data_IF_766669384752
#
_entry.id   IF_766669384752
#
_cell.length_a   1.000
_cell.length_b   1.000
_cell.length_c   1.000
_cell.angle_alpha   90.00
_cell.angle_beta   90.00
_cell.angle_gamma   90.00
#
_symmetry.space_group_name_H-M   'P 1'
#
loop_
_entity.id
_entity.type
_entity.pdbx_description
1 polymer ?
#
# COMPACT_ATOMS: atom_id res chain seq x y z
N UNK A 1 2.94 12.68 -4.59
CA UNK A 1 4.18 11.96 -5.31
C UNK A 1 4.41 13.07 -5.93
N UNK A 2 4.29 14.06 -6.77
CA UNK A 2 4.86 15.32 -6.75
C UNK A 2 5.82 16.23 -5.83
N UNK A 3 5.01 16.34 -4.69
CA UNK A 3 6.13 16.86 -3.44
C UNK A 3 7.46 15.92 -3.09
N UNK A 4 7.20 15.03 -3.19
CA UNK A 4 8.09 13.68 -3.24
C UNK A 4 9.95 13.80 -3.49
N UNK A 5 9.06 14.28 -4.66
CA UNK A 5 10.14 14.19 -6.07
C UNK A 5 10.41 15.43 -5.94
N UNK A 6 9.83 16.59 -5.84
CA UNK A 6 10.41 17.91 -5.78
C UNK A 6 11.85 18.32 -4.35
N UNK A 7 11.32 17.21 -3.68
CA UNK A 7 12.27 17.17 -2.27
C UNK A 7 13.54 16.27 -2.51
N UNK A 8 13.16 15.27 -3.39
CA UNK A 8 14.43 14.71 -3.41
C UNK A 8 15.23 15.04 -4.55
N UNK A 9 14.76 16.21 -5.73
CA UNK A 9 15.52 17.09 -6.60
C UNK A 9 16.39 17.79 -5.87
N UNK A 10 15.53 18.95 -4.90
CA UNK A 10 16.55 19.69 -3.64
C UNK A 10 17.49 18.64 -3.23
N UNK A 11 17.79 17.77 -2.38
CA UNK A 11 18.20 16.82 -1.99
C UNK A 11 19.54 16.37 -3.53
N UNK A 12 19.36 17.09 -4.52
CA UNK A 12 20.17 16.16 -5.82
C UNK A 12 20.06 14.84 -5.39
N UNK A 13 19.11 14.41 -5.54
CA UNK A 13 18.60 12.77 -6.18
C UNK A 13 18.13 12.89 -7.37
N UNK A 14 19.14 11.85 -7.95
CA UNK A 14 17.98 11.27 -9.44
C UNK A 14 16.93 10.98 -9.74
N UNK A 15 16.30 11.54 -10.31
CA UNK A 15 14.61 10.60 -10.18
C UNK A 15 14.71 9.42 -11.60
N UNK A 16 14.07 8.30 -11.72
CA UNK A 16 14.36 7.57 -12.37
C UNK A 16 12.69 7.08 -12.68
N UNK A 17 12.39 6.76 -13.65
CA UNK A 17 10.97 6.77 -14.54
C UNK A 17 10.83 5.15 -14.64
N UNK A 18 11.70 4.57 -14.35
CA UNK A 18 11.73 3.08 -14.83
C UNK A 18 12.25 2.02 -13.59
N UNK A 19 11.69 0.94 -13.35
CA UNK A 19 12.75 0.52 -12.57
C UNK A 19 13.64 -0.29 -13.44
N UNK A 20 15.14 -0.26 -13.10
CA UNK A 20 15.68 -0.68 -13.13
C UNK A 20 16.02 -2.06 -13.16
N UNK A 21 17.35 -2.74 -13.40
CA UNK A 21 17.10 -4.58 -13.30
C UNK A 21 17.48 -4.88 -12.11
N UNK A 22 18.10 -4.21 -11.47
CA UNK A 22 18.47 -4.33 -9.85
C UNK A 22 18.17 -3.36 -9.03
N UNK A 23 17.43 -3.44 -7.71
CA UNK A 23 17.06 -2.55 -6.72
C UNK A 23 17.81 -3.48 -5.80
N UNK A 24 18.85 -2.91 -5.19
CA UNK A 24 19.57 -3.78 -4.01
C UNK A 24 18.54 -3.68 -2.96
N UNK A 25 18.18 -2.55 -2.65
CA UNK A 25 17.50 -2.04 -1.06
C UNK A 25 16.19 -0.52 -1.78
N UNK A 26 15.04 -1.29 -1.16
CA UNK A 26 13.79 -0.40 -1.19
C UNK A 26 14.01 0.19 0.84
N UNK A 27 13.30 1.96 0.56
CA UNK A 27 12.98 1.78 1.93
C UNK A 27 11.49 2.50 1.94
N UNK A 28 10.66 2.58 2.27
CA UNK A 28 9.23 2.57 2.18
C UNK A 28 8.45 2.89 3.91
N UNK A 29 7.47 3.02 3.91
CA UNK A 29 6.36 3.18 5.19
C UNK A 29 5.32 2.09 5.01
N UNK A 30 4.44 1.62 5.78
CA UNK A 30 3.44 1.24 6.16
C UNK A 30 2.32 1.87 6.88
N UNK A 31 1.12 2.01 6.41
CA UNK A 31 -0.23 2.35 7.06
C UNK A 31 -0.61 1.28 7.97
N UNK A 32 -0.42 -0.13 8.02
CA UNK A 32 -0.06 -1.20 9.00
C UNK A 32 0.54 -1.97 9.46
N UNK A 33 1.30 -2.54 10.58
CA UNK A 33 2.00 -4.03 10.38
C UNK A 33 1.09 -4.72 11.08
N UNK A 34 1.06 -5.80 10.78
CA UNK A 34 0.71 -6.86 11.86
C UNK A 34 1.79 -8.17 12.00
N UNK A 35 1.34 -9.14 13.15
CA UNK A 35 2.35 -9.86 13.75
C UNK A 35 3.49 -10.81 12.79
N UNK A 36 2.80 -11.37 11.48
CA UNK A 36 2.85 -11.81 10.95
C UNK A 36 3.82 -11.20 9.70
N UNK A 37 4.13 -9.88 9.94
CA UNK A 37 4.70 -8.81 9.18
C UNK A 37 4.15 -8.74 7.52
N UNK A 38 3.06 -9.34 7.62
CA UNK A 38 2.15 -8.38 6.52
C UNK A 38 2.17 -6.53 6.53
N UNK A 39 1.73 -6.56 5.15
CA UNK A 39 1.49 -4.35 5.53
C UNK A 39 0.49 -4.12 4.80
N UNK A 40 -0.59 -3.32 5.65
CA UNK A 40 -1.06 -2.40 5.17
C UNK A 40 -0.54 -0.79 4.14
N UNK A 41 -0.39 -0.87 2.55
CA UNK A 41 0.04 0.97 2.23
C UNK A 41 -1.16 0.80 1.61
N UNK A 42 -0.54 1.90 0.81
CA UNK A 42 -1.62 2.50 0.00
C UNK A 42 -2.45 3.67 0.31
N UNK A 43 -2.09 4.06 1.61
CA UNK A 43 -2.88 5.39 1.95
C UNK A 43 -2.49 6.56 0.83
N UNK A 44 -1.44 6.85 1.02
CA UNK A 44 -0.87 8.23 -0.20
C UNK A 44 -0.59 7.68 -1.68
N UNK A 45 -1.62 6.47 -2.27
CA UNK A 45 -1.94 6.48 -3.48
C UNK A 45 -1.17 6.03 -4.54
N UNK A 46 -0.20 5.43 -3.96
CA UNK A 46 1.03 4.99 -4.96
C UNK A 46 1.19 3.31 -4.80
N UNK A 47 0.63 2.65 -4.47
CA UNK A 47 0.08 1.14 -4.00
C UNK A 47 0.49 -0.08 -5.23
N UNK A 48 0.35 0.25 -6.49
CA UNK A 48 0.80 -0.14 -7.61
C UNK A 48 2.81 -0.16 -7.93
N UNK A 49 3.37 0.88 -7.80
CA UNK A 49 4.20 1.12 -7.80
C UNK A 49 5.30 0.72 -6.26
N UNK A 50 4.46 0.94 -5.25
CA UNK A 50 4.73 0.43 -4.38
C UNK A 50 5.41 -0.77 -3.79
N UNK A 51 4.42 -1.77 -4.48
CA UNK A 51 4.43 -2.98 -4.76
C UNK A 51 5.69 -3.88 -5.84
N UNK A 52 5.26 -2.68 -7.18
CA UNK A 52 6.40 -3.35 -7.77
C UNK A 52 7.99 -2.96 -7.24
N UNK A 53 8.33 -1.86 -6.84
CA UNK A 53 9.64 -1.30 -6.04
C UNK A 53 9.75 -2.42 -5.21
N UNK A 54 9.16 -3.12 -4.33
CA UNK A 54 8.96 -3.53 -3.24
C UNK A 54 9.09 -5.27 -3.95
N UNK A 55 8.74 -5.83 -4.81
CA UNK A 55 8.84 -6.53 -5.84
C UNK A 55 10.57 -7.13 -6.62
N UNK A 56 10.67 -5.92 -6.42
CA UNK A 56 11.95 -5.79 -7.50
C UNK A 56 13.52 -5.87 -7.22
N UNK A 57 13.20 -5.39 -5.44
CA UNK A 57 14.49 -5.17 -4.64
C UNK A 57 14.77 -6.20 -4.16
N UNK A 58 15.96 -6.72 -3.88
CA UNK A 58 16.92 -7.40 -3.07
C UNK A 58 16.30 -7.29 -1.64
N UNK A 59 16.59 -6.16 -0.93
CA UNK A 59 16.15 -5.95 0.41
C UNK A 59 14.99 -5.28 0.61
N UNK A 60 13.93 -5.04 1.57
CA UNK A 60 13.04 -4.68 1.49
C UNK A 60 13.57 -3.89 3.33
N UNK A 61 13.07 -2.75 3.36
CA UNK A 61 13.05 -1.70 4.69
C UNK A 61 12.52 -0.90 4.96
N UNK A 62 11.27 -1.53 5.83
CA UNK A 62 9.86 -0.60 6.40
C UNK A 62 10.68 0.21 8.02
N UNK A 63 9.75 1.92 7.83
CA UNK A 63 9.70 2.70 8.43
C UNK A 63 8.34 2.66 9.06
N UNK A 64 8.21 2.76 10.55
CA UNK A 64 6.84 2.95 11.10
C UNK A 64 6.92 3.81 12.21
N UNK A 65 6.17 4.12 12.58
CA UNK A 65 5.91 4.63 13.80
C UNK A 65 4.84 3.53 15.19
N UNK A 66 5.34 3.29 16.01
CA UNK A 66 4.59 2.14 16.90
C UNK A 66 3.12 2.76 16.82
N UNK A 67 3.00 3.33 16.03
CA UNK A 67 0.70 3.14 16.17
C UNK A 67 0.42 2.25 15.23
N UNK A 68 1.43 2.23 14.14
CA UNK A 68 1.00 1.18 12.49
C UNK A 68 1.08 -0.06 12.98
N UNK A 69 1.69 -0.77 14.49
CA UNK A 69 1.87 -2.06 14.67
C UNK A 69 0.35 -2.73 15.08
N UNK A 70 -0.48 -3.35 14.83
CA UNK A 70 -1.68 -4.67 15.21
C UNK A 70 -1.53 -5.64 15.22
N UNK A 71 -2.13 -6.35 16.02
CA UNK A 71 -2.72 -7.86 15.87
C UNK A 71 -3.31 -7.94 14.81
N UNK A 72 -4.15 -7.59 14.34
CA UNK A 72 -4.70 -8.11 13.22
C UNK A 72 -4.95 -6.66 12.16
N UNK A 73 -4.66 -6.78 11.18
CA UNK A 73 -5.50 -5.34 10.33
C UNK A 73 -7.06 -4.89 10.56
N UNK A 74 -7.26 -3.90 10.50
CA UNK A 74 -8.06 -3.04 10.67
C UNK A 74 -9.06 -1.79 10.24
N UNK A 75 -7.94 -1.53 9.22
CA UNK A 75 -7.95 -0.16 8.38
C UNK A 75 -8.47 -0.59 6.94
N UNK A 76 -9.12 0.11 6.71
CA UNK A 76 -10.13 -0.35 5.03
C UNK A 76 -8.51 -0.14 3.99
N UNK A 77 -8.73 -1.21 3.15
CA UNK A 77 -7.97 -1.72 2.05
C UNK A 77 -7.37 -0.80 1.06
N UNK A 78 -7.18 -0.35 0.63
CA UNK A 78 -7.08 0.35 -0.61
C UNK A 78 -6.47 -0.66 -1.93
N UNK A 79 -7.61 -0.49 -2.69
CA UNK A 79 -7.78 -1.08 -3.94
C UNK A 79 -7.75 -0.20 -5.07
N UNK A 80 -6.61 -0.51 -5.91
CA UNK A 80 -6.65 0.19 -6.98
C UNK A 80 -7.11 -0.46 -8.54
N UNK A 81 -8.09 -0.16 -8.91
CA UNK A 81 -8.68 -0.13 -10.06
C UNK A 81 -9.24 0.79 -11.30
N UNK A 82 -9.04 -0.09 -11.89
CA UNK A 82 -9.40 0.58 -13.74
C UNK A 82 -10.65 1.19 -13.74
N UNK A 83 -10.86 2.33 -13.86
CA UNK A 83 -11.93 3.23 -14.18
C UNK A 83 -12.92 2.64 -14.82
N UNK A 84 -13.31 1.88 -15.57
CA UNK A 84 -14.47 1.28 -16.62
C UNK A 84 -14.67 -0.21 -15.74
N UNK A 85 -14.08 -0.41 -14.20
CA UNK A 85 -14.62 -1.51 -13.88
C UNK A 85 -15.06 -1.69 -12.53
N UNK A 86 -15.04 -0.14 -12.38
CA UNK A 86 -15.48 0.69 -10.87
C UNK A 86 -16.26 -0.04 -10.39
N UNK A 87 -17.70 -0.86 -10.91
CA UNK A 87 -18.77 -0.95 -10.88
C UNK A 87 -19.12 -2.26 -10.56
N UNK A 88 -18.22 -2.83 -11.28
CA UNK A 88 -17.98 -4.66 -11.34
C UNK A 88 -17.08 -5.01 -10.12
N UNK A 89 -16.26 -4.46 -10.08
CA UNK A 89 -15.25 -4.47 -8.66
C UNK A 89 -15.61 -4.28 -7.61
N UNK A 90 -16.67 -3.05 -7.43
CA UNK A 90 -17.47 -2.45 -6.06
C UNK A 90 -18.24 -4.19 -5.48
N UNK A 91 -18.72 -4.40 -6.78
CA UNK A 91 -19.70 -5.23 -6.76
C UNK A 91 -19.77 -6.61 -6.02
N UNK A 92 -18.20 -7.30 -6.70
CA UNK A 92 -17.43 -8.49 -6.10
C UNK A 92 -16.56 -8.15 -5.02
N UNK A 93 -16.22 -6.82 -4.41
CA UNK A 93 -15.70 -6.65 -3.20
C UNK A 93 -17.07 -6.94 -1.98
N UNK A 94 -18.19 -6.52 -2.53
CA UNK A 94 -19.37 -6.32 -1.86
C UNK A 94 -19.83 -8.16 -1.25
N UNK A 95 -19.52 -8.68 -2.06
CA UNK A 95 -20.21 -9.82 -2.29
C UNK A 95 -19.55 -11.11 -1.65
N UNK A 96 -17.91 -10.48 -1.07
CA UNK A 96 -17.23 -10.63 -0.44
C UNK A 96 -16.53 -10.27 0.90
N UNK A 97 -17.94 -9.68 1.10
CA UNK A 97 -17.89 -8.99 3.04
C UNK A 97 -16.99 -7.74 2.52
N UNK A 98 -16.91 -7.24 1.79
CA UNK A 98 -16.24 -5.42 1.63
C UNK A 98 -17.01 -4.60 1.54
N UNK A 99 -16.61 -3.34 2.59
CA UNK A 99 -17.95 -2.38 2.14
C UNK A 99 -16.36 -1.40 1.47
N UNK A 100 -16.39 -1.10 0.30
CA UNK A 100 -15.82 -0.23 -0.96
C UNK A 100 -16.47 0.96 -1.03
N UNK A 101 -15.43 2.36 -0.86
CA UNK A 101 -15.80 3.66 -0.77
C UNK A 101 -15.16 4.20 -1.96
N UNK A 102 -15.36 4.80 -2.74
CA UNK A 102 -14.30 5.68 -4.13
C UNK A 102 -13.52 6.80 -2.76
N UNK A 103 -12.54 6.91 -3.08
CA UNK A 103 -11.33 7.80 -3.01
C UNK A 103 -11.38 9.05 -3.36
N UNK A 104 -11.71 10.16 -2.83
CA UNK A 104 -11.97 11.24 -3.17
C UNK A 104 -10.98 12.30 -2.68
N UNK A 105 -10.82 13.37 -2.90
CA UNK A 105 -9.57 14.38 -2.93
C UNK A 105 -11.10 15.14 -2.05
N UNK A 106 -10.27 16.33 -1.24
CA UNK A 106 -11.04 17.85 -0.91
C UNK A 106 -12.23 17.64 -2.01
N UNK A 107 -13.49 18.25 -1.27
CA UNK A 107 -14.34 18.99 -1.99
C UNK A 107 -14.99 17.55 -2.76
N UNK A 108 -14.80 16.11 -2.76
CA UNK A 108 -15.66 15.31 -3.96
C UNK A 108 -15.02 14.82 -4.67
N UNK A 109 -14.15 15.35 -5.54
CA UNK A 109 -13.59 15.09 -6.58
C UNK A 109 -12.55 13.58 -6.40
N UNK A 110 -12.99 12.43 -7.30
CA UNK A 110 -12.15 11.23 -7.32
C UNK A 110 -10.95 11.10 -7.05
N UNK A 111 -10.18 11.17 -6.23
CA UNK A 111 -8.62 10.86 -6.10
C UNK A 111 -8.03 9.71 -7.48
N UNK A 112 -7.10 9.82 -8.25
CA UNK A 112 -6.80 9.42 -9.86
C UNK A 112 -5.52 9.06 -9.56
N UNK A 113 -4.88 8.24 -9.58
CA UNK A 113 -3.27 7.76 -9.19
C UNK A 113 -2.83 7.82 -10.55
N UNK A 114 -1.44 8.14 -10.03
CA UNK A 114 -0.34 8.54 -11.11
C UNK A 114 -0.18 7.43 -12.16
N UNK A 115 -1.32 6.49 -12.33
CA UNK A 115 -1.75 5.09 -13.07
C UNK A 115 -2.74 5.58 -14.21
N UNK A 116 -3.47 6.94 -13.61
CA UNK A 116 -4.67 6.77 -14.55
C UNK A 116 -5.50 5.98 -13.88
N UNK A 117 -5.96 5.28 -12.88
CA UNK A 117 -6.66 4.51 -12.12
C UNK A 117 -7.39 5.70 -10.93
N UNK A 118 -8.80 4.51 -10.82
CA UNK A 118 -9.23 5.15 -9.22
C UNK A 118 -8.93 3.84 -8.14
N UNK A 119 -8.93 4.90 -7.09
CA UNK A 119 -9.24 3.75 -5.26
C UNK A 119 -10.11 3.68 -4.92
N UNK A 120 -10.59 2.32 -4.58
CA UNK A 120 -11.56 1.85 -3.64
C UNK A 120 -11.10 1.67 -2.12
N UNK A 121 -11.22 2.51 -1.23
CA UNK A 121 -11.24 2.26 0.17
C UNK A 121 -11.90 1.06 0.93
N UNK A 122 -11.67 -0.19 1.18
CA UNK A 122 -12.78 -1.15 1.16
C UNK A 122 -12.47 -1.77 2.71
N UNK A 123 -13.23 -1.28 3.72
CA UNK A 123 -13.62 -2.05 5.07
C UNK A 123 -14.25 -3.26 4.91
N UNK A 124 -12.98 -4.15 5.76
CA UNK A 124 -13.36 -5.67 5.86
C UNK A 124 -13.46 -5.80 7.52
N UNK A 125 -13.94 -4.44 8.45
CA UNK A 125 -13.48 -5.47 9.48
C UNK A 125 -12.04 -5.64 10.32
N UNK A 126 -11.94 -6.65 11.03
CA UNK A 126 -10.83 -6.88 11.32
C UNK A 126 -10.36 -8.18 10.84
N UNK A 127 -9.69 -8.20 9.75
CA UNK A 127 -8.70 -9.00 8.43
C UNK A 127 -7.90 -9.89 9.28
N UNK A 128 -8.21 -11.43 9.64
CA UNK A 128 -7.32 -12.49 10.33
C UNK A 128 -6.77 -13.46 9.52
N UNK A 129 -6.97 -13.22 8.39
CA UNK A 129 -6.30 -13.91 7.09
C UNK A 129 -5.84 -12.95 5.80
N UNK A 130 -4.77 -11.93 6.22
CA UNK A 130 -4.44 -11.20 5.12
C UNK A 130 -4.25 -11.63 3.80
N UNK A 131 -3.22 -12.77 3.63
CA UNK A 131 -3.14 -13.10 2.62
C UNK A 131 -4.22 -13.85 1.50
N UNK A 132 -5.08 -14.77 2.01
CA UNK A 132 -6.22 -15.26 1.30
C UNK A 132 -6.99 -14.01 1.14
N UNK A 133 -7.66 -12.77 1.43
CA UNK A 133 -8.27 -11.81 1.43
C UNK A 133 -7.51 -11.03 0.04
N UNK A 134 -6.17 -10.91 0.18
CA UNK A 134 -5.08 -10.08 -0.90
C UNK A 134 -5.54 -10.73 -2.38
N UNK A 135 -5.50 -12.34 -2.53
CA UNK A 135 -5.68 -13.11 -3.29
C UNK A 135 -7.28 -13.16 -4.06
N UNK A 136 -8.09 -13.05 -3.10
CA UNK A 136 -9.59 -13.38 -3.41
C UNK A 136 -9.93 -11.64 -4.09
N UNK A 137 -9.23 -10.49 -3.70
CA UNK A 137 -9.42 -8.91 -4.26
C UNK A 137 -8.88 -9.30 -5.55
N UNK A 138 -7.37 -9.47 -5.76
CA UNK A 138 -6.58 -9.77 -6.85
C UNK A 138 -7.20 -10.49 -7.98
N UNK A 139 -8.09 -11.72 -7.89
CA UNK A 139 -8.34 -12.10 -9.01
C UNK A 139 -9.60 -11.65 -8.95
N UNK A 140 -10.36 -10.13 -8.88
CA UNK A 140 -11.43 -9.55 -9.41
C UNK A 140 -10.99 -9.08 -10.85
N UNK A 141 -11.51 -9.11 -11.90
CA UNK A 141 -11.16 -8.64 -13.04
C UNK A 141 -11.12 -6.65 -12.69
N UNK A 142 -10.34 -6.29 -13.44
CA UNK A 142 -10.20 -4.85 -13.30
C UNK A 142 -9.50 -4.12 -12.24
N UNK A 143 -8.91 -5.03 -10.89
CA UNK A 143 -7.97 -4.55 -9.82
C UNK A 143 -6.69 -4.57 -10.10
N UNK A 144 -5.94 -3.75 -10.55
CA UNK A 144 -4.69 -3.50 -10.54
C UNK A 144 -3.96 -3.73 -9.72
N UNK A 145 -4.06 -3.39 -8.26
CA UNK A 145 -3.55 -4.01 -6.75
C UNK A 145 -4.41 -4.23 -5.74
N UNK A 146 -3.70 -4.62 -4.78
CA UNK A 146 -4.55 -3.94 -3.75
C UNK A 146 -3.62 -3.79 -2.49
N UNK A 147 -3.86 -2.69 -1.23
CA UNK A 147 -2.85 -2.33 -0.52
C UNK A 147 -2.50 -3.60 0.66
N UNK A 148 -2.82 -4.79 0.43
CA UNK A 148 -2.09 -5.52 1.85
C UNK A 148 -0.99 -6.52 0.68
N UNK A 149 -0.13 -5.84 1.25
CA UNK A 149 1.74 -6.42 1.06
C UNK A 149 1.75 -7.96 2.04
N UNK A 150 2.34 -8.53 1.19
CA UNK A 150 2.75 -10.31 1.72
C UNK A 150 3.91 -10.83 1.77
N UNK A 151 4.85 -10.06 1.06
CA UNK A 151 6.24 -9.75 1.04
C UNK A 151 6.77 -9.17 1.97
N UNK A 152 7.28 -10.19 3.16
CA UNK A 152 8.17 -9.64 4.70
C UNK A 152 8.80 -8.56 4.37
N UNK A 153 8.95 -7.63 5.25
CA UNK A 153 10.09 -6.65 5.16
C UNK A 153 11.46 -7.41 5.52
N UNK A 154 12.66 -7.15 5.09
CA UNK A 154 13.67 -7.61 5.98
C UNK A 154 14.56 -6.93 7.19
N UNK A 155 13.56 -5.73 6.83
CA UNK A 155 14.35 -5.10 8.49
C UNK A 155 12.98 -3.89 8.47
N UNK A 156 12.29 -3.77 9.81
CA UNK A 156 11.58 -2.89 9.90
C UNK A 156 11.79 -2.29 10.93
N UNK A 157 12.28 -0.62 11.17
CA UNK A 157 12.10 0.00 12.02
C UNK A 157 11.23 0.79 12.81
N UNK A 158 10.89 0.04 13.66
CA UNK A 158 10.25 0.89 14.87
C UNK A 158 10.05 1.95 15.39
N UNK A 159 10.00 3.14 14.75
CA UNK A 159 9.98 4.49 16.09
C UNK A 159 9.02 4.49 17.22
N UNK A 160 9.86 4.97 18.05
CA UNK A 160 8.87 4.93 19.58
C UNK A 160 9.02 6.93 19.83
N UNK A 161 8.43 7.09 21.08
CA UNK A 161 8.20 8.35 21.34
C UNK A 161 9.87 8.64 21.98
N UNK A 162 10.47 10.29 22.04
CA UNK A 162 11.94 10.19 22.63
C UNK A 162 13.05 9.83 21.39
N UNK A 163 12.33 9.82 20.13
CA UNK A 163 13.48 9.27 19.09
C UNK A 163 14.07 8.29 19.64
N UNK A 164 13.61 7.01 19.88
CA UNK A 164 13.95 5.74 20.27
C UNK A 164 13.41 4.96 19.16
N UNK A 165 14.40 3.74 18.79
CA UNK A 165 13.56 3.05 17.85
C UNK A 165 14.00 2.03 18.08
N UNK A 166 12.82 0.13 17.57
CA UNK A 166 13.49 -0.77 17.51
C UNK A 166 13.57 -1.28 16.26
N UNK A 167 14.74 -2.30 16.14
CA UNK A 167 14.86 -3.01 15.01
C UNK A 167 14.43 -4.65 14.86
N UNK A 168 13.54 -4.83 14.03
CA UNK A 168 12.99 -6.09 13.77
C UNK A 168 13.39 -7.09 12.66
N UNK A 169 14.00 -7.57 12.72
CA UNK A 169 14.65 -8.62 11.58
C UNK A 169 13.62 -9.44 11.12
#
# INVERSE_FOLDING_TARGET
MLFRSLEAEKGNLHLIDTVLDKIDIVFDGADQIDKGKNLIKGGGGALLRENILINAAKKVVIMADESKFVTNFNRDVPVEVHPLARNTVTKNISKIGGRPKIRTLDRGYPFITENGNIILDCNFGVIKKPKQLREKIKNISGVLEVGIFTRKPDIIYKARSAGKFDVIK
#
